data_IF_665061278434
#
_entry.id   IF_665061278434
#
_cell.length_a   1.000
_cell.length_b   1.000
_cell.length_c   1.000
_cell.angle_alpha   90.00
_cell.angle_beta   90.00
_cell.angle_gamma   90.00
#
_symmetry.space_group_name_H-M   'P 1'
#
loop_
_entity.id
_entity.type
_entity.pdbx_description
1 polymer ?
#
# COMPACT_ATOMS: atom_id res chain seq x y z
N UNK A 1 -4.82 -14.78 13.24
CA UNK A 1 -3.69 -13.92 12.58
C UNK A 1 -3.78 -13.12 13.43
N UNK A 2 -2.81 -12.08 13.48
CA UNK A 2 -2.40 -10.90 14.67
C UNK A 2 -3.67 -10.05 14.42
N UNK A 3 -4.33 -9.10 15.39
CA UNK A 3 -5.13 -7.79 15.39
C UNK A 3 -4.20 -7.12 13.96
N UNK A 4 -3.27 -7.35 13.96
CA UNK A 4 -2.81 -5.99 13.46
C UNK A 4 -2.95 -5.94 11.83
N UNK A 5 -2.14 -7.37 11.52
CA UNK A 5 -2.31 -8.18 10.55
C UNK A 5 -4.02 -7.54 9.76
N UNK A 6 -5.29 -8.05 10.59
CA UNK A 6 -6.28 -7.56 10.18
C UNK A 6 -6.68 -6.32 9.93
N UNK A 7 -6.21 -5.38 10.98
CA UNK A 7 -6.23 -4.14 10.71
C UNK A 7 -5.71 -3.70 9.54
N UNK A 8 -4.52 -3.96 9.19
CA UNK A 8 -3.92 -3.33 7.71
C UNK A 8 -4.35 -4.20 6.62
N UNK A 9 -4.99 -5.29 6.46
CA UNK A 9 -5.72 -6.01 5.24
C UNK A 9 -6.76 -4.72 5.09
N UNK A 10 -7.83 -4.70 6.39
CA UNK A 10 -8.79 -3.93 5.93
C UNK A 10 -8.54 -2.47 5.41
N UNK A 11 -7.47 -1.94 5.79
CA UNK A 11 -6.90 -0.68 5.73
C UNK A 11 -6.35 -0.58 4.13
N UNK A 12 -5.79 -1.61 3.35
CA UNK A 12 -5.19 -2.17 2.48
C UNK A 12 -6.71 -1.83 1.09
N UNK A 13 -7.49 -2.32 1.86
CA UNK A 13 -8.92 -2.40 1.10
C UNK A 13 -9.72 -1.45 0.51
N UNK A 14 -9.70 -0.60 1.90
CA UNK A 14 -10.54 0.66 1.61
C UNK A 14 -9.58 2.33 0.90
N UNK A 15 -7.94 1.58 1.01
CA UNK A 15 -7.42 2.55 0.20
C UNK A 15 -7.30 2.70 -1.23
N UNK A 16 -7.62 0.55 -1.84
CA UNK A 16 -7.55 0.15 -2.94
C UNK A 16 -9.39 0.59 -3.52
N UNK A 17 -10.45 0.47 -2.63
CA UNK A 17 -11.55 0.90 -2.96
C UNK A 17 -11.16 2.67 -3.40
N UNK A 18 -11.07 3.51 -2.69
CA UNK A 18 -10.72 5.02 -2.79
C UNK A 18 -9.96 5.62 -3.92
N UNK A 19 -8.85 4.38 -4.34
CA UNK A 19 -8.05 4.18 -5.18
C UNK A 19 -8.97 4.34 -6.34
N UNK A 20 -10.01 2.91 -6.51
CA UNK A 20 -10.96 3.27 -7.80
C UNK A 20 -11.39 4.51 -8.06
N UNK A 21 -12.46 5.12 -6.95
CA UNK A 21 -13.10 6.59 -6.75
C UNK A 21 -12.36 7.39 -7.39
N UNK A 22 -11.00 7.54 -6.80
CA UNK A 22 -10.25 8.67 -7.91
C UNK A 22 -10.09 8.55 -8.95
N UNK A 23 -10.00 7.38 -9.17
CA UNK A 23 -9.18 7.33 -10.58
C UNK A 23 -10.87 7.92 -11.41
N UNK A 24 -12.12 7.58 -11.49
CA UNK A 24 -13.17 7.36 -11.56
C UNK A 24 -13.56 8.67 -11.76
N UNK A 25 -13.12 9.59 -10.83
CA UNK A 25 -13.03 10.99 -10.46
C UNK A 25 -12.34 11.99 -11.37
N UNK A 26 -11.37 11.34 -11.97
CA UNK A 26 -10.31 12.36 -12.28
C UNK A 26 -9.70 13.08 -10.98
N UNK A 27 -9.08 12.66 -10.20
CA UNK A 27 -9.16 13.16 -8.88
C UNK A 27 -7.40 12.74 -9.03
N UNK A 28 -6.01 12.86 -9.86
CA UNK A 28 -4.89 12.53 -9.56
C UNK A 28 -4.20 12.64 -8.73
N UNK A 29 -4.62 13.94 -7.61
CA UNK A 29 -3.72 14.25 -6.31
C UNK A 29 -3.99 13.33 -5.49
N UNK A 30 -5.20 12.85 -5.61
CA UNK A 30 -5.51 12.33 -4.36
C UNK A 30 -5.28 11.05 -4.76
N UNK A 31 -5.01 10.44 -6.21
CA UNK A 31 -4.67 9.13 -6.60
C UNK A 31 -3.16 8.88 -5.69
N UNK A 32 -2.10 9.89 -6.39
CA UNK A 32 -0.69 10.41 -5.59
C UNK A 32 -0.49 9.92 -4.36
N UNK A 33 -1.73 10.78 -3.29
CA UNK A 33 -1.59 10.65 -1.94
C UNK A 33 -2.13 8.94 -1.45
N UNK A 34 -2.78 8.65 -2.30
CA UNK A 34 -3.47 7.35 -1.48
C UNK A 34 -2.03 5.89 -2.04
N UNK A 35 -1.79 6.69 -3.09
CA UNK A 35 -0.20 5.62 -3.75
C UNK A 35 0.75 5.86 -2.45
N UNK A 36 1.00 7.00 -2.03
CA UNK A 36 2.06 6.98 -1.02
C UNK A 36 1.87 6.74 0.20
N UNK A 37 0.15 6.54 0.87
CA UNK A 37 -0.51 5.51 2.29
C UNK A 37 0.02 4.71 1.63
N UNK A 38 -0.30 3.66 0.63
CA UNK A 38 0.33 2.34 0.66
C UNK A 38 1.71 2.24 0.53
N UNK A 39 2.79 2.99 0.01
CA UNK A 39 4.00 2.97 0.63
C UNK A 39 4.08 2.68 1.78
N UNK A 40 3.87 3.77 2.77
CA UNK A 40 3.71 3.84 4.00
C UNK A 40 3.27 2.68 4.85
N UNK A 41 1.73 1.94 4.14
CA UNK A 41 1.82 0.91 4.82
C UNK A 41 2.60 -0.32 4.29
N UNK A 42 3.18 -0.62 3.41
CA UNK A 42 4.41 -1.36 2.82
C UNK A 42 5.46 -2.05 4.12
N UNK A 43 6.07 -0.55 4.03
CA UNK A 43 7.24 -0.31 5.24
C UNK A 43 6.52 -0.83 6.72
N UNK A 44 5.44 -0.34 7.37
CA UNK A 44 4.95 -0.53 8.13
C UNK A 44 4.91 -2.05 8.51
N UNK A 45 4.39 -2.96 7.58
CA UNK A 45 4.09 -4.40 7.36
C UNK A 45 5.26 -5.36 7.59
N UNK A 46 6.30 -4.55 6.62
CA UNK A 46 7.72 -5.37 6.38
C UNK A 46 8.37 -4.94 7.95
N UNK A 47 8.07 -3.96 8.57
CA UNK A 47 9.07 -3.84 9.91
C UNK A 47 8.27 -4.80 11.12
N UNK A 48 6.61 -5.09 10.98
CA UNK A 48 5.83 -5.78 12.09
C UNK A 48 6.31 -7.38 11.76
N UNK A 49 7.13 -7.83 10.16
CA UNK A 49 7.55 -9.26 9.74
C UNK A 49 5.75 -9.68 9.35
N UNK A 50 4.78 -8.60 8.64
CA UNK A 50 3.44 -9.09 7.78
C UNK A 50 3.62 -9.52 6.20
N UNK A 51 3.23 -10.09 5.93
CA UNK A 51 2.87 -9.90 4.47
C UNK A 51 3.03 -9.03 3.34
N UNK A 52 4.08 -8.62 2.92
CA UNK A 52 4.31 -7.44 2.45
C UNK A 52 3.21 -7.77 0.70
N UNK A 53 3.25 -8.77 0.26
CA UNK A 53 2.73 -9.31 -0.74
C UNK A 53 1.28 -8.60 -1.69
N UNK A 54 0.65 -8.54 -0.68
CA UNK A 54 -1.05 -8.04 -1.04
C UNK A 54 -0.40 -6.37 -1.35
N UNK A 55 -0.01 -5.56 -0.86
CA UNK A 55 0.19 -4.16 -0.82
C UNK A 55 1.16 -3.71 -1.91
N UNK A 56 2.37 -4.63 -2.38
CA UNK A 56 3.47 -5.04 -3.75
C UNK A 56 3.03 -4.47 -4.35
N UNK A 57 1.61 -5.47 -4.84
CA UNK A 57 0.52 -5.94 -5.97
C UNK A 57 -0.33 -4.53 -6.37
N UNK A 58 -0.95 -4.09 -5.35
CA UNK A 58 -1.58 -2.56 -5.42
C UNK A 58 -0.69 -1.89 -6.00
N UNK A 59 0.56 -1.63 -5.43
CA UNK A 59 1.11 -0.21 -5.68
C UNK A 59 1.84 -0.58 -7.37
N UNK A 60 2.12 -1.71 -7.67
CA UNK A 60 2.86 -2.24 -9.10
C UNK A 60 1.21 -1.88 -10.17
N UNK A 61 -0.11 -2.67 -9.85
CA UNK A 61 -1.13 -2.31 -10.50
C UNK A 61 -1.34 -0.63 -11.10
N UNK A 62 -1.00 -0.05 -9.64
CA UNK A 62 -1.62 1.68 -10.18
C UNK A 62 -0.35 2.21 -10.72
N UNK A 63 0.86 2.46 -10.59
CA UNK A 63 1.48 2.92 -11.21
C UNK A 63 2.37 2.63 -12.09
N UNK A 64 2.37 0.92 -12.62
CA UNK A 64 3.13 -0.13 -13.26
C UNK A 64 5.04 0.36 -12.50
N UNK A 65 5.33 0.58 -11.79
CA UNK A 65 6.10 0.49 -11.22
C UNK A 65 6.40 -1.07 -10.37
N UNK A 66 7.29 -1.61 -10.03
CA UNK A 66 7.77 -2.53 -9.38
C UNK A 66 8.22 -2.15 -7.72
N UNK A 67 7.55 -2.18 -6.96
CA UNK A 67 7.83 -1.41 -5.56
C UNK A 67 9.30 -1.85 -5.28
N UNK A 68 10.10 -0.84 -4.89
CA UNK A 68 10.99 -1.37 -4.69
C UNK A 68 11.52 -1.28 -3.09
N UNK A 69 11.29 -2.14 -2.72
CA UNK A 69 11.43 -2.44 -0.78
C UNK A 69 13.28 -2.07 -0.55
N UNK A 70 13.26 -1.30 0.05
CA UNK A 70 14.69 -0.67 0.77
C UNK A 70 15.10 -1.75 1.89
N UNK A 71 16.41 -2.61 1.00
CA UNK A 71 16.93 -3.14 2.08
C UNK A 71 17.24 -3.29 3.50
N UNK A 72 16.59 -3.57 4.47
CA UNK A 72 16.55 -3.46 5.97
C UNK A 72 17.99 -2.19 5.74
N UNK A 73 17.89 -1.00 6.76
CA UNK A 73 19.17 -0.60 6.87
C UNK A 73 20.20 -1.41 8.03
N UNK A 74 21.39 -2.40 7.94
CA UNK A 74 22.21 -2.94 8.73
C UNK A 74 22.65 -1.42 9.65
N UNK A 75 22.15 -1.31 11.47
CA UNK A 75 23.13 -0.73 12.46
C UNK A 75 23.94 -1.14 12.58
#
# INVERSE_FOLDING_TARGET
MSEFADQLDNRIDDVRHRLHDARDAGDDFLVESLIDDLENLLELADRNDVDTGPIAEVIKAETGAIPVIPEPRES
#
